data_IF_424069943515
#
_entry.id   IF_424069943515
#
_cell.length_a   1.000
_cell.length_b   1.000
_cell.length_c   1.000
_cell.angle_alpha   90.00
_cell.angle_beta   90.00
_cell.angle_gamma   90.00
#
_symmetry.space_group_name_H-M   'P 1'
#
loop_
_entity.id
_entity.type
_entity.pdbx_description
1 polymer ?
#
# COMPACT_ATOMS: atom_id res chain seq x y z
N UNK A 1 6.50 5.39 9.26
CA UNK A 1 6.95 4.74 8.04
C UNK A 1 7.00 6.52 6.69
N UNK A 2 7.79 5.88 6.54
CA UNK A 2 7.94 7.33 4.87
C UNK A 2 8.28 6.90 3.56
N UNK A 3 8.26 7.36 2.41
CA UNK A 3 8.58 6.82 1.73
C UNK A 3 9.45 7.94 1.15
N UNK A 4 10.72 7.28 0.52
CA UNK A 4 11.75 8.48 0.12
C UNK A 4 11.94 7.98 -1.79
N UNK A 5 12.83 8.86 -2.24
CA UNK A 5 13.04 8.50 -3.16
C UNK A 5 14.48 7.30 -3.63
N UNK A 6 14.77 6.63 -2.41
CA UNK A 6 15.91 5.78 -2.31
C UNK A 6 15.14 4.32 -2.09
N UNK A 7 14.11 5.21 -0.91
CA UNK A 7 13.63 3.09 -0.44
C UNK A 7 12.23 3.63 0.55
N UNK A 8 11.98 2.96 1.01
CA UNK A 8 10.99 3.14 2.35
C UNK A 8 11.78 3.03 3.52
N UNK A 9 11.43 3.86 4.37
CA UNK A 9 12.29 4.43 5.79
C UNK A 9 10.96 3.76 6.73
N UNK A 10 11.36 2.84 7.87
CA UNK A 10 10.76 2.63 8.33
C UNK A 10 11.08 3.36 9.98
N UNK A 11 10.54 4.24 10.13
CA UNK A 11 10.70 5.12 11.95
C UNK A 11 10.31 3.86 13.08
N UNK A 12 11.39 3.54 13.75
CA UNK A 12 11.46 2.89 15.02
C UNK A 12 11.41 3.42 16.13
N UNK A 13 10.34 4.05 17.03
CA UNK A 13 10.27 4.82 17.68
C UNK A 13 11.89 5.20 18.49
N UNK A 14 12.80 4.16 19.06
CA UNK A 14 13.70 3.65 19.59
C UNK A 14 14.55 2.77 19.23
N UNK A 15 14.47 2.54 17.81
CA UNK A 15 15.85 1.79 16.99
C UNK A 15 16.13 2.81 15.69
N UNK A 16 17.24 2.81 15.07
CA UNK A 16 17.48 3.39 14.25
C UNK A 16 16.36 2.85 12.92
N UNK A 17 16.42 4.23 12.52
CA UNK A 17 15.51 4.15 11.10
C UNK A 17 16.08 3.26 9.89
N UNK A 18 15.29 1.79 9.30
CA UNK A 18 15.76 1.17 8.53
C UNK A 18 15.32 1.59 7.42
N UNK A 19 16.21 1.72 5.82
CA UNK A 19 16.10 1.90 5.04
C UNK A 19 15.75 0.85 4.26
N UNK A 20 14.77 0.51 3.33
CA UNK A 20 14.46 -0.16 3.03
C UNK A 20 14.43 0.16 1.16
N UNK A 21 15.86 -0.20 0.25
CA UNK A 21 15.62 0.21 -1.39
C UNK A 21 14.61 0.21 -1.79
N UNK A 22 14.32 0.65 -2.78
CA UNK A 22 13.36 -0.02 -3.77
C UNK A 22 13.89 -1.10 -4.62
N UNK A 23 15.35 -0.69 -5.34
CA UNK A 23 15.53 -1.99 -6.11
C UNK A 23 15.96 -3.25 -5.19
N UNK A 24 15.62 -3.72 -4.20
CA UNK A 24 15.22 -4.44 -3.16
C UNK A 24 13.69 -4.97 -3.68
N UNK A 25 13.04 -4.28 -4.00
CA UNK A 25 11.12 -4.72 -3.75
C UNK A 25 10.81 -5.55 -4.99
N UNK A 26 10.67 -7.02 -5.05
CA UNK A 26 10.56 -7.75 -6.35
C UNK A 26 9.03 -7.51 -6.53
N UNK A 27 8.31 -8.24 -5.70
CA UNK A 27 6.74 -8.13 -5.98
C UNK A 27 5.99 -7.06 -5.16
N UNK A 28 4.43 -7.14 -6.28
CA UNK A 28 3.92 -6.36 -5.46
C UNK A 28 3.63 -5.58 -4.13
N UNK A 29 3.27 -4.43 -3.77
CA UNK A 29 3.17 -4.13 -2.04
C UNK A 29 1.33 -4.71 -1.80
N UNK A 30 1.62 -5.41 -0.86
CA UNK A 30 0.73 -6.06 -0.43
C UNK A 30 -0.24 -4.52 0.69
N UNK A 31 -1.39 -4.04 0.60
CA UNK A 31 -1.78 -3.59 1.90
C UNK A 31 -2.54 -4.26 2.80
N UNK A 32 -2.89 -3.97 4.39
CA UNK A 32 -3.83 -4.59 4.87
C UNK A 32 -3.92 -3.81 6.15
N UNK A 33 -5.23 -3.54 6.50
CA UNK A 33 -5.59 -2.68 7.13
C UNK A 33 -6.03 -3.48 8.37
N UNK A 34 -5.34 -3.14 9.84
CA UNK A 34 -5.94 -3.83 11.24
C UNK A 34 -4.73 -3.68 12.17
N UNK A 35 -5.24 -4.24 12.97
CA UNK A 35 -4.41 -4.55 14.17
C UNK A 35 -3.73 -5.95 14.23
N UNK A 36 -2.92 -6.15 13.38
CA UNK A 36 -2.34 -7.81 13.61
C UNK A 36 -2.02 -7.88 14.56
N UNK A 37 -2.93 -8.63 15.22
CA UNK A 37 -2.30 -10.14 16.13
C UNK A 37 -1.05 -10.34 15.75
N UNK A 38 0.15 -10.54 16.61
CA UNK A 38 0.82 -11.77 16.04
C UNK A 38 0.34 -12.86 16.52
N UNK A 39 -0.15 -13.56 15.35
CA UNK A 39 -0.09 -15.08 15.52
C UNK A 39 -1.75 -16.27 14.65
N UNK A 40 -2.54 -15.32 13.98
CA UNK A 40 -3.19 -15.92 12.87
C UNK A 40 -2.59 -16.04 11.77
N UNK A 41 -2.44 -16.97 11.51
CA UNK A 41 -1.76 -17.83 10.17
C UNK A 41 -3.32 -17.96 9.22
N UNK A 42 -3.56 -16.59 9.03
CA UNK A 42 -5.18 -16.43 7.64
C UNK A 42 -4.10 -15.87 6.77
N UNK A 43 -3.74 -16.37 5.87
CA UNK A 43 -3.19 -15.73 4.50
C UNK A 43 -4.71 -15.18 3.52
N UNK A 44 -5.22 -14.00 4.30
CA UNK A 44 -6.41 -13.21 3.66
C UNK A 44 -5.83 -13.14 2.57
N UNK A 45 -6.04 -13.29 1.65
CA UNK A 45 -6.36 -12.67 -0.10
C UNK A 45 -7.37 -11.75 0.01
N UNK A 46 -6.76 -11.01 -1.20
CA UNK A 46 -7.73 -9.67 -1.34
C UNK A 46 -8.81 -9.95 -1.63
N UNK A 47 -10.22 -10.27 -1.12
CA UNK A 47 -11.30 -10.39 -0.35
C UNK A 47 -11.95 -8.96 -0.41
N UNK A 48 -12.92 -9.07 -0.50
CA UNK A 48 -14.24 -7.67 -0.06
C UNK A 48 -14.50 -7.79 1.74
N UNK A 49 -14.39 -9.89 1.81
CA UNK A 49 -14.47 -10.13 3.30
C UNK A 49 -12.91 -9.83 4.41
N UNK A 50 -12.25 -9.28 3.50
CA UNK A 50 -10.78 -9.24 4.88
C UNK A 50 -10.88 -7.55 4.88
N UNK A 51 -11.71 -6.82 4.26
CA UNK A 51 -11.57 -5.20 4.06
C UNK A 51 -13.07 -5.14 5.28
N UNK A 52 -14.03 -5.99 5.41
CA UNK A 52 -14.87 -5.84 5.79
C UNK A 52 -14.97 -6.32 7.45
N UNK A 53 -14.43 -7.59 7.72
CA UNK A 53 -14.37 -8.72 8.49
C UNK A 53 -13.18 -8.91 9.75
N UNK A 54 -12.30 -7.31 9.74
CA UNK A 54 -11.70 -6.95 10.94
C UNK A 54 -12.12 -5.79 11.99
N UNK A 55 -13.20 -5.18 11.92
CA UNK A 55 -13.41 -4.39 12.96
C UNK A 55 -14.13 -4.86 13.92
N UNK A 56 -14.17 -4.91 15.43
CA UNK A 56 -14.40 -4.73 16.21
C UNK A 56 -14.60 -3.31 16.56
N UNK A 57 -15.89 -2.85 17.12
CA UNK A 57 -16.41 -2.15 17.63
C UNK A 57 -15.69 -0.13 17.73
N UNK A 58 -16.00 0.49 18.93
CA UNK A 58 -16.03 2.36 18.73
C UNK A 58 -14.71 2.74 18.93
N UNK A 59 -13.51 2.00 18.21
CA UNK A 59 -11.93 2.51 18.11
C UNK A 59 -11.98 3.70 17.08
N UNK A 60 -11.71 4.76 17.37
CA UNK A 60 -11.40 6.09 17.30
C UNK A 60 -10.04 5.81 17.33
N UNK A 61 -9.07 6.32 16.38
CA UNK A 61 -7.75 6.87 16.47
C UNK A 61 -6.30 6.39 16.50
N UNK A 62 -6.04 5.29 16.72
CA UNK A 62 -5.31 3.73 16.62
C UNK A 62 -5.08 2.47 16.13
N UNK A 63 -5.57 3.24 15.14
CA UNK A 63 -5.71 1.49 14.37
C UNK A 63 -4.58 1.81 13.16
N UNK A 64 -3.86 0.63 12.88
CA UNK A 64 -2.59 0.95 12.09
C UNK A 64 -3.13 -0.19 10.68
N UNK A 65 -2.30 -0.53 9.56
CA UNK A 65 -1.90 -1.47 8.88
C UNK A 65 -0.60 -1.82 8.55
N UNK A 66 -0.23 -2.86 7.77
CA UNK A 66 0.52 -3.28 7.13
C UNK A 66 0.77 -3.13 5.57
N UNK A 67 2.12 -3.15 5.52
CA UNK A 67 2.51 -3.08 3.80
C UNK A 67 3.51 -4.87 3.59
N UNK A 68 2.78 -5.46 3.07
CA UNK A 68 3.59 -6.80 2.64
C UNK A 68 4.42 -6.77 1.31
N UNK A 69 5.87 -6.95 1.39
CA UNK A 69 6.41 -6.86 0.40
C UNK A 69 7.07 -7.99 0.42
N UNK A 70 7.76 -8.53 -0.80
CA UNK A 70 9.32 -9.47 -0.84
C UNK A 70 10.31 -8.74 -0.96
N UNK A 71 11.38 -8.53 -0.68
CA UNK A 71 12.65 -8.17 -1.12
C UNK A 71 13.73 -9.26 -1.82
N UNK A 72 14.40 -8.95 -2.32
CA UNK A 72 15.50 -9.36 -2.81
C UNK A 72 17.01 -8.74 -2.32
N UNK A 73 18.03 -10.37 -2.49
CA UNK A 73 19.33 -10.26 -2.07
C UNK A 73 19.72 -9.63 -0.39
N UNK A 74 19.09 -10.25 0.63
CA UNK A 74 18.70 -11.91 0.00
C UNK A 74 17.45 -11.67 0.20
N UNK A 75 16.67 -13.04 -0.50
CA UNK A 75 15.20 -12.75 -0.07
C UNK A 75 14.58 -13.65 0.81
N UNK A 76 13.58 -12.03 1.44
CA UNK A 76 12.77 -12.00 2.64
C UNK A 76 12.01 -11.35 2.29
N UNK A 77 10.77 -12.59 2.97
CA UNK A 77 8.89 -11.50 2.92
C UNK A 77 9.52 -10.43 4.26
N UNK A 78 9.15 -9.41 3.48
CA UNK A 78 8.86 -8.14 4.78
C UNK A 78 7.55 -7.07 5.12
N UNK A 79 7.11 -7.22 6.31
CA UNK A 79 6.29 -6.25 6.46
C UNK A 79 6.39 -5.39 7.30
N UNK A 80 5.83 -4.09 7.11
CA UNK A 80 5.96 -2.54 6.79
C UNK A 80 4.60 -1.75 8.18
N UNK A 81 4.74 -1.98 9.25
CA UNK A 81 4.16 -1.28 9.81
C UNK A 81 3.74 0.07 9.67
N UNK A 82 2.44 0.68 9.29
CA UNK A 82 2.40 1.97 9.07
C UNK A 82 1.17 2.60 10.11
N UNK A 83 0.99 3.81 10.36
CA UNK A 83 -0.04 4.31 11.35
C UNK A 83 -1.34 5.05 10.46
N UNK A 84 -2.67 4.89 10.39
CA UNK A 84 -3.47 4.91 10.00
C UNK A 84 -3.42 6.58 9.91
N UNK A 85 -3.89 6.91 8.43
CA UNK A 85 -4.35 8.39 8.56
C UNK A 85 -5.31 9.09 9.82
N UNK A 86 -5.87 10.10 9.85
CA UNK A 86 -6.72 10.39 10.66
C UNK A 86 -8.42 10.13 10.08
N UNK A 87 -8.09 10.48 8.69
CA UNK A 87 -9.38 10.53 7.98
C UNK A 87 -9.32 8.74 7.59
N UNK A 88 -10.89 8.56 7.52
CA UNK A 88 -11.35 7.33 6.96
C UNK A 88 -10.93 7.29 5.38
N UNK A 89 -10.52 5.84 5.15
CA UNK A 89 -10.39 6.14 3.32
C UNK A 89 -11.49 4.96 3.34
N UNK A 90 -12.10 4.93 2.10
CA UNK A 90 -12.76 3.92 1.45
C UNK A 90 -12.22 2.96 0.78
N UNK A 91 -12.83 1.78 0.68
CA UNK A 91 -11.93 0.56 0.62
C UNK A 91 -11.71 0.29 -0.81
N UNK A 92 -12.44 0.78 -1.38
CA UNK A 92 -11.85 0.90 -3.23
C UNK A 92 -10.71 2.16 -3.14
N UNK A 93 -10.28 3.35 -1.93
CA UNK A 93 -9.05 3.78 -2.33
C UNK A 93 -8.01 3.14 -2.32
N UNK A 94 -8.30 2.44 -1.23
CA UNK A 94 -7.07 1.40 0.00
C UNK A 94 -6.76 0.33 -1.75
N UNK A 95 -7.74 -0.32 -2.30
CA UNK A 95 -7.58 -1.37 -3.41
C UNK A 95 -6.72 -0.58 -4.56
N UNK A 96 -7.25 0.40 -4.99
CA UNK A 96 -6.48 1.33 -6.07
C UNK A 96 -4.85 1.98 -5.76
N UNK A 97 -4.86 2.11 -4.00
CA UNK A 97 -3.40 2.24 -3.73
C UNK A 97 -2.31 0.87 -3.86
N UNK A 98 -2.91 -0.08 -3.50
CA UNK A 98 -2.60 -1.53 -3.75
C UNK A 98 -1.89 -1.70 -5.30
N UNK A 99 -2.91 -1.69 -5.86
CA UNK A 99 -2.58 -2.26 -7.58
C UNK A 99 -1.66 -0.40 -7.99
N UNK A 100 -1.98 0.58 -7.39
CA UNK A 100 -0.80 1.39 -8.20
C UNK A 100 0.52 1.24 -7.57
N UNK A 101 1.03 0.79 -6.54
CA UNK A 101 1.94 0.57 -6.03
C UNK A 101 2.42 -0.92 -6.54
N UNK A 102 1.46 -1.96 -6.72
CA UNK A 102 1.77 -3.25 -7.05
C UNK A 102 2.50 -2.79 -8.86
N UNK A 103 2.00 -2.00 -9.65
CA UNK A 103 1.78 -1.69 -10.59
C UNK A 103 3.62 -1.26 -11.10
N UNK A 104 3.67 -0.12 -10.57
CA UNK A 104 4.75 0.59 -10.46
C UNK A 104 6.12 0.24 -10.05
N UNK A 105 6.05 -0.81 -8.89
CA UNK A 105 6.62 -1.95 -8.67
C UNK A 105 7.16 -2.90 -9.84
N UNK A 106 5.80 -3.30 -10.35
CA UNK A 106 6.31 -4.43 -11.52
C UNK A 106 7.16 -3.96 -13.06
N UNK A 107 6.48 -2.20 -13.18
CA UNK A 107 7.29 -1.65 -14.14
C UNK A 107 8.68 -1.33 -14.11
N UNK A 108 9.13 -1.43 -12.68
CA UNK A 108 10.63 -0.92 -12.38
C UNK A 108 10.61 0.23 -11.98
N UNK A 109 9.46 0.75 -11.84
CA UNK A 109 9.67 2.20 -11.50
C UNK A 109 9.39 2.69 -9.97
N UNK A 110 9.44 1.96 -9.18
CA UNK A 110 9.56 1.76 -7.49
C UNK A 110 9.70 2.96 -6.94
N UNK A 111 11.05 3.81 -7.59
CA UNK A 111 11.54 4.69 -7.33
C UNK A 111 9.93 5.98 -6.93
N UNK A 112 9.33 6.26 -7.91
CA UNK A 112 8.51 7.06 -7.91
C UNK A 112 7.81 7.13 -7.18
N UNK A 113 7.61 5.84 -6.36
CA UNK A 113 6.23 6.34 -5.18
C UNK A 113 7.12 7.09 -4.01
N UNK A 114 8.39 7.57 -4.01
CA UNK A 114 9.34 8.51 -3.34
C UNK A 114 9.12 9.52 -3.78
N UNK A 115 8.32 10.25 -5.05
CA UNK A 115 8.24 10.96 -5.43
C UNK A 115 6.91 11.82 -5.58
N UNK A 116 7.23 13.29 -4.58
CA UNK A 116 5.79 13.56 -4.43
C UNK A 116 4.97 14.44 -5.36
N UNK A 117 6.15 14.93 -6.49
CA UNK A 117 5.46 15.35 -7.91
C UNK A 117 4.56 14.48 -9.00
N UNK A 118 5.47 13.01 -8.86
CA UNK A 118 4.51 12.35 -9.65
C UNK A 118 3.31 11.35 -9.01
N UNK A 119 3.21 11.17 -7.39
CA UNK A 119 1.85 10.72 -6.60
C UNK A 119 1.43 11.67 -6.67
N UNK A 120 1.60 13.13 -6.33
CA UNK A 120 0.36 14.14 -7.17
C UNK A 120 0.10 13.42 -8.40
N UNK A 121 0.44 13.19 -9.33
CA UNK A 121 -0.05 13.26 -10.95
C UNK A 121 -0.61 12.30 -10.83
N UNK A 122 -0.20 11.19 -10.24
CA UNK A 122 -0.71 9.97 -10.47
C UNK A 122 -2.33 9.87 -9.80
N UNK A 123 -2.88 10.73 -8.36
CA UNK A 123 -3.70 10.40 -7.61
C UNK A 123 -4.19 11.20 -8.66
N UNK A 124 -4.02 12.79 -8.78
CA UNK A 124 -4.77 13.64 -9.87
C UNK A 124 -5.67 12.85 -10.87
N UNK A 125 -4.94 11.57 -11.85
CA UNK A 125 -5.35 10.97 -12.59
C UNK A 125 -6.24 9.75 -12.31
N UNK A 126 -5.93 9.13 -11.22
CA UNK A 126 -6.76 8.44 -10.70
C UNK A 126 -8.13 8.86 -10.02
N UNK A 127 -8.17 10.20 -9.47
CA UNK A 127 -9.52 10.40 -9.33
C UNK A 127 -10.23 10.90 -10.80
N UNK A 128 -9.36 11.43 -11.74
CA UNK A 128 -10.38 11.56 -13.08
C UNK A 128 -11.25 10.36 -13.68
N UNK A 129 -10.70 9.40 -13.37
CA UNK A 129 -10.93 7.80 -13.85
C UNK A 129 -12.00 7.06 -12.77
N UNK A 130 -11.85 7.84 -11.63
CA UNK A 130 -12.73 6.73 -10.72
C UNK A 130 -13.94 7.45 -10.62
N UNK A 131 -14.26 8.56 -11.08
CA UNK A 131 -15.75 9.67 -11.14
C UNK A 131 -17.05 9.47 -11.75
N UNK A 132 -16.64 7.59 -12.74
CA UNK A 132 -18.09 7.08 -12.77
C UNK A 132 -17.73 5.27 -12.51
N UNK A 133 -18.59 4.90 -11.55
CA UNK A 133 -18.51 3.57 -10.91
C UNK A 133 -19.80 2.86 -11.20
N UNK A 134 -19.41 1.80 -11.86
CA UNK A 134 -19.04 0.32 -10.85
C UNK A 134 -18.81 -0.69 -12.10
N UNK A 135 -18.02 -1.58 -11.54
CA UNK A 135 -17.64 -2.85 -11.98
C UNK A 135 -16.36 -3.34 -12.71
N UNK A 136 -15.58 -1.98 -12.66
CA UNK A 136 -14.55 -2.21 -13.48
C UNK A 136 -13.30 -3.03 -12.33
N UNK A 137 -12.68 -3.54 -12.91
CA UNK A 137 -11.23 -4.23 -11.64
C UNK A 137 -10.22 -3.24 -11.57
N UNK A 138 -9.99 -3.30 -10.25
CA UNK A 138 -8.74 -1.95 -9.95
C UNK A 138 -7.61 -1.54 -10.97
N UNK A 139 -6.80 -3.07 -11.36
CA UNK A 139 -5.79 -3.22 -12.14
C UNK A 139 -6.20 -2.03 -13.60
N UNK A 140 -7.35 -2.42 -14.06
CA UNK A 140 -7.33 -1.28 -15.09
C UNK A 140 -7.44 -0.68 -15.15
N UNK A 141 -8.21 0.42 -13.94
CA UNK A 141 -8.28 1.62 -13.64
C UNK A 141 -6.87 2.38 -13.34
N UNK A 142 -6.47 1.62 -12.86
CA UNK A 142 -4.63 1.88 -12.21
C UNK A 142 -4.01 2.21 -14.04
N UNK A 143 -4.10 1.05 -14.70
CA UNK A 143 -3.68 0.95 -15.98
C UNK A 143 -4.06 2.13 -16.67
N UNK A 144 -5.29 2.29 -16.69
CA UNK A 144 -5.66 3.55 -17.46
C UNK A 144 -5.15 5.17 -17.37
N UNK A 145 -5.38 5.04 -15.70
CA UNK A 145 -4.23 6.08 -14.96
C UNK A 145 -3.20 6.18 -15.40
N UNK A 146 -2.59 5.47 -15.51
CA UNK A 146 -0.90 5.66 -15.12
C UNK A 146 -0.64 6.07 -16.83
N UNK A 147 -1.66 5.54 -18.08
CA UNK A 147 -1.42 5.62 -19.89
C UNK A 147 -1.32 7.16 -19.95
N UNK A 148 -0.33 7.63 -20.50
CA UNK A 148 -0.37 8.88 -21.35
C UNK A 148 -1.48 8.95 -22.82
#
# INVERSE_FOLDING_TARGET
MEFRTEGMVRHAGDTEDELILWSRVMLGISIQIGHGTKGSGYQGELGLTGVLGGLPGPFKGRGGGHLGMTLRHPYEDRKLTFDRHAEWYKPTHILLLAELMTQTVAAGDAYRLGDADWLEWAVGRLVLVTSWPIGRQPAAVVQTALKD
#
